data_IF_385791287737
#
_entry.id   IF_385791287737
#
_cell.length_a   1.000
_cell.length_b   1.000
_cell.length_c   1.000
_cell.angle_alpha   90.00
_cell.angle_beta   90.00
_cell.angle_gamma   90.00
#
_symmetry.space_group_name_H-M   'P 1'
#
loop_
_entity.id
_entity.type
_entity.pdbx_description
1 polymer ?
#
# COMPACT_ATOMS: atom_id res chain seq x y z
N UNK A 1 -8.92 47.93 -18.77
CA UNK A 1 -10.00 49.07 -18.10
C UNK A 1 -11.11 49.06 -18.87
N UNK A 2 -11.92 48.48 -18.55
CA UNK A 2 -12.82 47.48 -17.62
C UNK A 2 -13.16 46.44 -17.97
N UNK A 3 -13.93 45.54 -17.50
CA UNK A 3 -14.74 44.26 -17.59
C UNK A 3 -14.27 42.90 -16.93
N UNK A 4 -13.82 43.19 -15.62
CA UNK A 4 -13.44 41.74 -14.97
C UNK A 4 -14.86 41.57 -13.74
N UNK A 5 -16.21 41.78 -14.08
CA UNK A 5 -17.07 41.72 -13.94
C UNK A 5 -18.23 40.95 -14.15
N UNK A 6 -18.79 39.77 -14.08
CA UNK A 6 -20.13 39.26 -14.57
C UNK A 6 -20.43 38.09 -15.59
N UNK A 7 -19.64 36.73 -14.88
CA UNK A 7 -19.94 35.82 -15.67
C UNK A 7 -20.04 34.87 -14.79
N UNK A 8 -20.45 34.40 -13.77
CA UNK A 8 -20.87 33.03 -12.83
C UNK A 8 -21.66 32.41 -13.60
N UNK A 9 -21.04 31.05 -14.26
CA UNK A 9 -21.08 30.06 -13.82
C UNK A 9 -20.07 28.61 -14.03
N UNK A 10 -19.44 28.34 -12.62
CA UNK A 10 -18.98 27.39 -12.73
C UNK A 10 -19.36 25.97 -12.92
N UNK A 11 -20.02 25.71 -14.07
CA UNK A 11 -20.51 24.49 -14.81
C UNK A 11 -19.11 23.90 -14.73
N UNK A 12 -18.52 22.88 -13.67
CA UNK A 12 -17.78 21.82 -13.31
C UNK A 12 -18.57 20.39 -13.79
N UNK A 13 -18.62 19.99 -14.44
CA UNK A 13 -19.61 18.66 -14.43
C UNK A 13 -19.30 17.93 -13.46
N UNK A 14 -20.28 18.39 -12.45
CA UNK A 14 -20.92 17.80 -11.27
C UNK A 14 -20.62 16.18 -11.25
N UNK A 15 -19.99 15.14 -11.10
CA UNK A 15 -19.81 13.81 -10.75
C UNK A 15 -20.71 13.71 -9.79
N UNK A 16 -22.07 13.03 -9.66
CA UNK A 16 -23.33 12.98 -9.32
C UNK A 16 -22.64 11.46 -8.26
N UNK A 17 -22.37 12.55 -6.77
CA UNK A 17 -22.05 11.77 -5.76
C UNK A 17 -23.36 10.75 -5.05
N UNK A 18 -22.93 9.38 -5.37
CA UNK A 18 -24.78 8.75 -4.63
C UNK A 18 -24.85 8.95 -3.40
N UNK A 19 -26.22 9.36 -3.26
CA UNK A 19 -26.63 10.11 -1.86
C UNK A 19 -27.86 8.69 -1.84
N UNK A 20 -28.27 8.13 -0.24
CA UNK A 20 -29.14 7.50 -0.01
C UNK A 20 -29.69 8.35 1.55
N UNK A 21 -31.15 8.36 1.29
CA UNK A 21 -31.75 9.39 2.17
C UNK A 21 -32.21 8.19 3.69
N UNK A 22 -31.83 9.12 4.49
CA UNK A 22 -32.38 7.94 6.00
C UNK A 22 -32.72 8.91 6.87
N UNK A 23 -33.43 8.02 7.97
CA UNK A 23 -34.03 8.81 8.68
C UNK A 23 -33.33 7.79 10.29
N UNK A 24 -32.14 8.09 11.12
CA UNK A 24 -31.91 8.11 12.78
C UNK A 24 -33.05 7.82 13.54
N UNK A 25 -34.28 8.54 13.39
CA UNK A 25 -35.19 8.17 14.33
C UNK A 25 -36.34 7.62 14.04
N UNK A 26 -36.67 7.06 12.96
CA UNK A 26 -37.47 5.75 12.00
C UNK A 26 -36.49 4.54 11.96
N UNK A 27 -35.33 4.63 11.39
CA UNK A 27 -34.74 3.57 10.79
C UNK A 27 -35.35 3.59 9.34
N UNK A 28 -35.85 4.51 8.69
CA UNK A 28 -36.09 4.30 7.45
C UNK A 28 -35.35 4.56 6.74
N UNK A 29 -34.57 4.14 5.45
CA UNK A 29 -33.58 3.81 4.74
C UNK A 29 -32.01 3.42 5.15
N UNK A 30 -32.16 2.97 6.00
CA UNK A 30 -31.27 1.68 7.32
C UNK A 30 -30.78 0.92 6.12
N UNK A 31 -31.56 -0.05 5.38
CA UNK A 31 -30.87 -1.03 4.81
C UNK A 31 -30.71 -0.66 3.80
N UNK A 32 -30.96 0.03 2.78
CA UNK A 32 -30.71 0.92 1.80
C UNK A 32 -29.31 1.45 2.01
N UNK A 33 -28.96 1.97 2.98
CA UNK A 33 -27.34 2.60 3.50
C UNK A 33 -26.83 1.50 3.47
N UNK A 34 -27.09 0.40 4.22
CA UNK A 34 -26.43 -1.14 4.13
C UNK A 34 -26.08 -1.50 2.87
N UNK A 35 -26.93 -1.72 1.86
CA UNK A 35 -26.69 -1.92 0.72
C UNK A 35 -25.98 -1.32 0.22
N UNK A 36 -25.91 -0.07 -0.08
CA UNK A 36 -25.24 0.81 -1.10
C UNK A 36 -23.41 0.97 -0.25
N UNK A 37 -23.45 0.29 0.82
CA UNK A 37 -21.85 0.39 1.54
C UNK A 37 -21.39 -1.00 1.21
N UNK A 38 -22.30 -1.51 1.33
CA UNK A 38 -21.72 -3.80 1.17
C UNK A 38 -21.28 -3.63 -0.62
N UNK A 39 -22.65 -3.02 -1.28
CA UNK A 39 -22.65 -3.58 -2.86
C UNK A 39 -21.60 -2.99 -3.92
N UNK A 40 -20.47 -2.37 -3.33
CA UNK A 40 -19.21 -1.96 -4.29
C UNK A 40 -18.13 -3.65 -3.51
N UNK A 41 -18.59 -3.73 -2.67
CA UNK A 41 -17.17 -4.53 -2.16
C UNK A 41 -17.96 -6.24 -2.23
N UNK A 42 -19.24 -6.78 -2.74
CA UNK A 42 -19.73 -7.58 -2.70
C UNK A 42 -19.61 -8.61 -3.71
N UNK A 43 -18.90 -8.28 -4.95
CA UNK A 43 -18.48 -8.57 -6.29
C UNK A 43 -16.67 -8.87 -6.41
N UNK A 44 -16.21 -8.04 -5.72
CA UNK A 44 -14.68 -8.78 -5.85
C UNK A 44 -14.79 -10.67 -5.30
N UNK A 45 -14.51 -11.11 -6.45
CA UNK A 45 -13.73 -12.45 -5.95
C UNK A 45 -12.56 -12.05 -5.27
N UNK A 46 -12.85 -12.33 -3.72
CA UNK A 46 -11.42 -12.52 -3.15
C UNK A 46 -11.08 -13.97 -3.28
N UNK A 47 -10.23 -14.70 -4.46
CA UNK A 47 -9.72 -15.52 -4.44
C UNK A 47 -9.36 -16.27 -3.06
N UNK A 48 -10.22 -17.06 -2.07
CA UNK A 48 -9.87 -17.98 -1.24
C UNK A 48 -9.02 -18.61 -1.07
N UNK A 49 -8.47 -18.91 -2.33
CA UNK A 49 -7.17 -19.93 -2.34
C UNK A 49 -6.03 -19.00 -1.75
N UNK A 50 -5.70 -17.79 -1.53
CA UNK A 50 -4.74 -17.03 -1.20
C UNK A 50 -4.19 -17.18 0.13
N UNK A 51 -3.22 -16.71 0.73
CA UNK A 51 -2.89 -16.11 1.92
C UNK A 51 -3.37 -14.70 2.60
N UNK A 52 -4.01 -14.57 3.38
CA UNK A 52 -4.50 -13.19 3.83
C UNK A 52 -3.98 -12.85 4.22
N UNK A 53 -2.88 -11.77 4.28
CA UNK A 53 -1.98 -10.61 5.02
C UNK A 53 -2.88 -9.78 5.50
N UNK A 54 -3.27 -9.86 6.92
CA UNK A 54 -3.78 -9.14 7.39
C UNK A 54 -3.21 -7.78 7.99
N UNK A 55 -2.04 -7.93 8.07
CA UNK A 55 -1.36 -6.88 9.31
C UNK A 55 -0.32 -6.26 8.03
N UNK A 56 -0.68 -4.37 8.36
CA UNK A 56 0.06 -3.51 7.23
C UNK A 56 1.46 -3.77 7.62
N UNK A 57 1.65 -3.86 8.72
CA UNK A 57 3.47 -4.11 8.70
C UNK A 57 4.24 -4.81 8.14
N UNK A 58 3.28 -6.46 7.60
CA UNK A 58 3.41 -7.41 7.30
C UNK A 58 3.77 -7.14 5.79
N UNK A 59 2.70 -6.40 5.36
CA UNK A 59 1.98 -5.87 4.04
C UNK A 59 3.28 -5.18 3.78
N UNK A 60 3.62 -3.97 3.99
CA UNK A 60 4.88 -3.59 3.41
C UNK A 60 6.08 -3.96 3.89
N UNK A 61 6.61 -4.29 4.34
CA UNK A 61 7.66 -5.55 4.59
C UNK A 61 7.63 -6.51 3.31
N UNK A 62 6.60 -7.26 3.01
CA UNK A 62 6.18 -8.49 1.79
C UNK A 62 6.59 -6.89 0.31
N UNK A 63 5.82 -6.02 0.16
CA UNK A 63 6.25 -5.02 -0.63
C UNK A 63 7.60 -4.72 -0.82
N UNK A 64 7.93 -4.10 0.20
CA UNK A 64 9.49 -4.21 -0.25
C UNK A 64 10.43 -5.38 -0.69
N UNK A 65 10.28 -6.46 0.12
CA UNK A 65 11.15 -7.65 -0.15
C UNK A 65 10.73 -7.64 -1.83
N UNK A 66 9.36 -7.54 -2.67
CA UNK A 66 9.25 -7.97 -3.93
C UNK A 66 9.75 -6.87 -4.80
N UNK A 67 9.79 -5.40 -4.23
CA UNK A 67 10.96 -4.62 -4.95
C UNK A 67 12.17 -4.60 -5.16
N UNK A 68 12.33 -5.19 -4.04
CA UNK A 68 14.23 -5.73 -4.06
C UNK A 68 14.53 -6.86 -4.96
N UNK A 69 13.62 -7.95 -4.99
CA UNK A 69 13.60 -9.30 -5.91
C UNK A 69 13.74 -8.22 -7.57
N UNK A 70 12.75 -8.14 -8.15
CA UNK A 70 12.19 -7.00 -9.09
C UNK A 70 13.42 -6.41 -9.79
N UNK A 71 13.84 -5.57 -8.69
CA UNK A 71 15.18 -4.45 -8.91
C UNK A 71 16.31 -5.56 -9.32
N UNK A 72 16.95 -6.87 -8.80
CA UNK A 72 17.83 -7.68 -8.38
C UNK A 72 17.30 -7.98 -9.76
N UNK A 73 16.55 -8.46 -10.23
CA UNK A 73 15.71 -9.39 -11.91
C UNK A 73 16.28 -8.40 -12.66
N UNK A 74 16.16 -6.81 -12.64
CA UNK A 74 16.88 -5.83 -13.85
C UNK A 74 18.25 -5.80 -13.61
N UNK A 75 18.97 -6.10 -12.82
CA UNK A 75 20.18 -5.83 -12.73
C UNK A 75 20.93 -7.00 -13.15
N UNK A 76 20.22 -8.38 -13.36
CA UNK A 76 20.53 -9.78 -13.57
C UNK A 76 20.64 -9.65 -15.48
N UNK A 77 19.17 -9.00 -15.59
CA UNK A 77 18.87 -8.67 -16.84
C UNK A 77 19.72 -8.23 -17.15
N UNK A 78 20.13 -6.53 -17.04
CA UNK A 78 21.34 -5.74 -17.40
C UNK A 78 22.64 -6.38 -17.31
N UNK A 79 22.83 -7.92 -16.95
CA UNK A 79 24.59 -7.98 -16.91
C UNK A 79 25.26 -7.89 -16.14
N UNK A 80 24.72 -6.91 -15.28
CA UNK A 80 25.34 -6.06 -13.90
C UNK A 80 26.33 -7.18 -13.13
N UNK A 81 26.90 -6.49 -12.23
CA UNK A 81 28.02 -7.57 -11.61
C UNK A 81 27.67 -8.24 -10.36
N UNK A 82 27.31 -9.69 -10.04
CA UNK A 82 26.84 -10.72 -9.35
C UNK A 82 26.58 -9.92 -7.68
N UNK A 83 27.88 -9.68 -7.34
CA UNK A 83 27.69 -8.86 -6.04
C UNK A 83 26.84 -7.42 -5.94
N UNK A 84 26.21 -6.74 -7.26
CA UNK A 84 25.24 -5.58 -6.82
C UNK A 84 24.23 -6.66 -6.66
N UNK A 85 23.76 -7.65 -7.47
CA UNK A 85 22.25 -8.27 -7.02
C UNK A 85 22.44 -9.00 -5.82
N UNK A 86 23.73 -9.59 -5.76
CA UNK A 86 23.60 -10.34 -3.88
C UNK A 86 22.93 -9.24 -2.96
N UNK A 87 23.16 -7.78 -3.05
CA UNK A 87 22.59 -7.22 -1.61
C UNK A 87 21.10 -6.71 -2.08
N UNK A 88 20.81 -6.81 -2.96
CA UNK A 88 19.40 -6.57 -3.10
C UNK A 88 18.45 -7.87 -3.01
N UNK A 89 18.99 -9.11 -3.39
CA UNK A 89 18.65 -10.45 -2.35
C UNK A 89 18.83 -10.45 -1.34
N UNK A 90 19.46 -10.16 -0.66
CA UNK A 90 20.02 -10.31 0.84
C UNK A 90 18.98 -9.16 1.76
N UNK A 91 18.57 -7.69 1.33
CA UNK A 91 17.44 -6.90 1.67
C UNK A 91 16.27 -7.26 1.27
N UNK A 92 15.92 -8.42 0.16
CA UNK A 92 14.78 -9.06 -0.05
C UNK A 92 14.54 -10.47 1.40
N UNK A 93 15.82 -10.86 1.77
CA UNK A 93 15.89 -11.62 2.86
C UNK A 93 15.54 -11.26 4.01
N UNK A 94 15.95 -10.29 4.59
CA UNK A 94 15.82 -9.15 5.50
C UNK A 94 14.42 -9.06 5.89
N UNK A 95 13.92 -8.22 5.07
CA UNK A 95 12.61 -7.93 5.04
C UNK A 95 11.21 -9.15 5.19
N UNK A 96 12.23 -10.01 4.71
CA UNK A 96 11.11 -11.46 5.06
C UNK A 96 11.41 -12.45 6.42
N UNK A 97 12.86 -12.42 6.97
CA UNK A 97 13.15 -12.45 7.93
C UNK A 97 12.01 -11.42 9.69
N UNK A 98 11.90 -10.24 9.13
CA UNK A 98 11.77 -9.30 9.85
C UNK A 98 10.00 -9.97 10.31
N UNK A 99 9.39 -10.81 9.18
CA UNK A 99 7.91 -10.90 9.04
C UNK A 99 7.69 -12.53 10.18
N UNK A 100 8.67 -13.34 9.94
CA UNK A 100 9.28 -14.51 10.81
C UNK A 100 9.45 -14.22 12.44
N UNK A 101 10.36 -12.96 12.49
CA UNK A 101 10.74 -12.47 13.64
C UNK A 101 11.80 -13.25 13.69
N UNK A 102 12.43 -14.08 13.09
CA UNK A 102 14.34 -13.83 12.60
C UNK A 102 14.74 -12.69 12.69
N UNK A 103 15.78 -12.38 13.87
CA UNK A 103 16.62 -11.39 13.87
C UNK A 103 18.11 -12.08 13.22
N UNK A 104 18.24 -11.01 12.17
CA UNK A 104 19.43 -11.42 11.53
C UNK A 104 20.89 -10.66 11.96
N UNK A 105 22.06 -11.82 11.79
CA UNK A 105 23.36 -11.10 12.23
C UNK A 105 23.13 -9.67 11.59
N UNK A 106 23.16 -8.82 10.93
CA UNK A 106 23.09 -7.91 10.09
C UNK A 106 22.29 -7.09 11.11
N UNK A 107 20.84 -7.48 11.70
CA UNK A 107 20.52 -6.43 12.95
C UNK A 107 21.06 -5.99 14.16
N UNK A 108 21.70 -7.07 14.39
CA UNK A 108 22.70 -6.85 15.57
C UNK A 108 24.18 -6.01 15.37
N UNK A 109 24.68 -6.28 13.96
CA UNK A 109 25.61 -5.79 13.85
C UNK A 109 25.36 -3.99 13.62
N UNK A 110 24.02 -3.77 12.57
CA UNK A 110 24.12 -2.39 12.63
C UNK A 110 23.58 -2.14 14.17
N UNK A 111 22.77 -2.53 15.01
CA UNK A 111 22.58 -2.06 15.95
C UNK A 111 23.61 -1.89 17.09
N UNK A 112 24.80 -2.52 16.95
CA UNK A 112 26.32 -2.34 17.42
C UNK A 112 27.03 -0.94 16.83
N UNK A 113 26.83 -1.20 15.40
CA UNK A 113 27.45 0.44 14.67
C UNK A 113 26.31 1.41 15.10
N UNK A 114 25.34 1.42 14.85
CA UNK A 114 24.01 2.65 15.07
C UNK A 114 24.70 3.57 16.45
N UNK A 115 25.36 3.05 17.22
CA UNK A 115 25.46 4.01 18.00
C UNK A 115 27.10 4.54 18.11
N UNK A 116 27.95 3.97 17.51
CA UNK A 116 29.17 4.48 17.02
C UNK A 116 29.06 5.69 16.04
N UNK A 117 29.41 7.06 16.42
CA UNK A 117 29.49 8.20 15.39
C UNK A 117 31.01 8.01 14.70
N UNK A 118 30.36 7.84 13.17
CA UNK A 118 31.82 8.06 12.09
C UNK A 118 32.86 9.44 12.55
N UNK A 119 33.63 8.95 12.98
CA UNK A 119 34.64 9.85 13.30
C UNK A 119 35.96 9.29 12.07
#
# INVERSE_FOLDING_TARGET
>A
MEEWLLGRDGESPAAVTPFVKISAKTGEGLEDLRAAIIGPFLGREIETSGFLVTDARHYDLLRRAQGEIEASCGLLQSRTSEEIVLVGLHNALRYLGEITGETTTEDVLTRIFATFCIG
#
